data_IF_799721665585
#
_entry.id   IF_799721665585
#
_cell.length_a   1.000
_cell.length_b   1.000
_cell.length_c   1.000
_cell.angle_alpha   90.00
_cell.angle_beta   90.00
_cell.angle_gamma   90.00
#
_symmetry.space_group_name_H-M   'P 1'
#
loop_
_entity.id
_entity.type
_entity.pdbx_description
1 polymer ?
#
# COMPACT_ATOMS: atom_id res chain seq x y z
N UNK A 1 -28.01 -33.33 47.63
CA UNK A 1 -28.51 -31.33 48.00
C UNK A 1 -28.66 -31.28 49.28
N UNK A 2 -29.04 -29.87 49.60
CA UNK A 2 -28.61 -28.27 49.24
C UNK A 2 -27.56 -28.38 49.44
N UNK A 3 -26.82 -26.77 48.92
CA UNK A 3 -27.80 -25.23 49.13
C UNK A 3 -27.36 -24.33 47.40
N UNK A 4 -28.13 -24.19 47.44
CA UNK A 4 -28.36 -22.93 46.36
C UNK A 4 -27.56 -21.55 47.13
N UNK A 5 -27.09 -20.44 46.69
CA UNK A 5 -27.93 -19.48 47.08
C UNK A 5 -26.50 -18.06 46.97
N UNK A 6 -25.70 -17.25 45.98
CA UNK A 6 -25.81 -16.08 45.80
C UNK A 6 -24.52 -15.88 44.93
N UNK A 7 -24.49 -15.73 43.78
CA UNK A 7 -24.88 -13.97 43.35
C UNK A 7 -24.06 -12.94 42.93
N UNK A 8 -22.91 -13.31 42.23
CA UNK A 8 -22.76 -11.83 41.50
C UNK A 8 -21.34 -11.31 40.74
N UNK A 9 -21.60 -11.29 39.88
CA UNK A 9 -19.75 -10.63 39.13
C UNK A 9 -20.72 -10.19 37.82
N UNK A 10 -21.38 -9.03 37.36
CA UNK A 10 -21.63 -9.16 35.65
C UNK A 10 -20.03 -9.03 35.31
N UNK A 11 -19.41 -9.11 34.24
CA UNK A 11 -18.75 -8.63 33.54
C UNK A 11 -18.61 -9.25 32.11
N UNK A 12 -18.91 -7.79 31.39
CA UNK A 12 -19.38 -8.15 29.44
C UNK A 12 -17.61 -8.04 29.45
N UNK A 13 -16.93 -8.93 28.72
CA UNK A 13 -15.40 -8.44 27.33
C UNK A 13 -15.54 -9.37 26.47
N UNK A 14 -16.93 -9.37 25.73
CA UNK A 14 -16.54 -9.81 23.81
C UNK A 14 -15.42 -8.96 23.63
N UNK A 15 -14.40 -10.40 23.68
CA UNK A 15 -13.15 -9.53 22.42
C UNK A 15 -13.25 -10.34 21.16
N UNK A 16 -13.69 -10.14 20.32
CA UNK A 16 -13.68 -10.22 19.14
C UNK A 16 -12.32 -9.74 18.48
N UNK A 17 -11.52 -11.61 18.41
CA UNK A 17 -10.46 -11.29 17.34
C UNK A 17 -11.12 -10.54 15.92
N UNK A 18 -10.98 -9.64 15.53
CA UNK A 18 -10.90 -9.01 14.53
C UNK A 18 -9.88 -9.56 13.58
N UNK A 19 -9.96 -10.40 12.82
CA UNK A 19 -9.25 -10.81 12.00
C UNK A 19 -8.87 -9.62 11.34
N UNK A 20 -7.52 -8.93 10.97
CA UNK A 20 -6.69 -8.69 10.38
C UNK A 20 -6.56 -9.14 9.31
N UNK A 21 -7.42 -9.21 8.13
CA UNK A 21 -7.43 -9.06 6.98
C UNK A 21 -7.04 -7.97 6.20
N UNK A 22 -5.53 -7.66 6.84
CA UNK A 22 -4.96 -7.22 5.46
C UNK A 22 -5.61 -7.37 4.19
N UNK A 23 -6.59 -6.47 3.89
CA UNK A 23 -6.91 -6.58 2.19
C UNK A 23 -6.28 -6.58 1.68
N UNK A 24 -5.27 -7.10 0.71
CA UNK A 24 -4.65 -6.97 -0.41
C UNK A 24 -4.75 -5.81 -0.72
N UNK A 25 -3.59 -5.23 -1.46
CA UNK A 25 -3.92 -3.58 -2.37
C UNK A 25 -4.11 -4.76 -3.53
N UNK A 26 -5.68 -4.77 -3.82
CA UNK A 26 -6.40 -5.33 -4.98
C UNK A 26 -6.84 -3.82 -5.50
N UNK A 27 -6.19 -3.44 -6.61
CA UNK A 27 -6.72 -2.23 -7.90
C UNK A 27 -8.21 -2.41 -8.02
N UNK A 28 -9.00 -1.21 -7.91
CA UNK A 28 -10.29 -1.81 -8.40
C UNK A 28 -10.61 -2.86 -9.50
N UNK A 29 -9.88 -3.59 -10.26
CA UNK A 29 -9.84 -4.65 -11.28
C UNK A 29 -8.76 -4.12 -12.40
N UNK A 30 -8.59 -4.42 -13.63
CA UNK A 30 -7.49 -4.51 -14.71
C UNK A 30 -7.78 -3.13 -14.79
N UNK A 31 -8.83 -2.35 -15.11
CA UNK A 31 -8.90 -1.27 -15.38
C UNK A 31 -7.86 -0.22 -15.37
N UNK A 32 -7.85 0.00 -13.10
CA UNK A 32 -7.04 0.29 -12.71
C UNK A 32 -5.24 -0.06 -12.99
N UNK A 33 -5.42 -1.43 -12.94
CA UNK A 33 -3.50 -1.80 -13.25
C UNK A 33 -3.64 -1.37 -14.59
N UNK A 34 -4.65 -0.71 -15.79
CA UNK A 34 -4.27 -0.10 -16.99
C UNK A 34 -4.15 1.44 -16.49
N UNK A 35 -4.88 1.93 -16.11
CA UNK A 35 -4.29 3.42 -15.54
C UNK A 35 -2.96 3.73 -15.22
N UNK A 36 -2.56 2.67 -14.09
CA UNK A 36 -1.21 3.05 -13.40
C UNK A 36 -0.40 2.13 -14.74
N UNK A 37 0.01 1.44 -15.87
CA UNK A 37 0.83 1.21 -17.13
C UNK A 37 0.93 2.71 -17.51
N UNK A 38 -0.33 3.58 -17.77
CA UNK A 38 -0.50 4.81 -18.58
C UNK A 38 0.44 5.51 -18.06
N UNK A 39 0.28 5.61 -16.96
CA UNK A 39 0.65 6.95 -15.98
C UNK A 39 2.27 6.76 -15.67
N UNK A 40 3.00 5.44 -15.52
CA UNK A 40 4.05 5.25 -15.47
C UNK A 40 5.02 5.07 -16.70
N UNK A 41 4.31 5.09 -18.08
CA UNK A 41 4.14 4.83 -18.95
C UNK A 41 5.92 5.95 -19.74
N UNK A 42 5.56 7.17 -19.15
CA UNK A 42 6.61 8.30 -20.21
C UNK A 42 7.72 8.78 -18.81
N UNK A 43 7.67 7.40 -17.68
CA UNK A 43 8.71 7.56 -16.55
C UNK A 43 10.00 7.26 -16.56
N UNK A 44 10.98 7.74 -16.58
CA UNK A 44 12.70 7.85 -16.87
C UNK A 44 12.65 6.21 -16.38
N UNK A 45 13.82 6.20 -17.38
CA UNK A 45 13.94 4.21 -17.49
C UNK A 45 14.94 4.06 -15.69
N UNK A 46 15.47 4.36 -15.15
CA UNK A 46 15.90 4.42 -13.68
C UNK A 46 14.66 4.17 -13.00
N UNK A 47 13.79 4.28 -13.28
CA UNK A 47 12.24 4.49 -12.39
C UNK A 47 11.79 2.68 -12.23
N UNK A 48 11.74 2.14 -13.29
CA UNK A 48 10.97 1.28 -14.05
C UNK A 48 12.27 -0.36 -13.72
N UNK A 49 11.61 -1.17 -13.19
CA UNK A 49 12.34 -2.15 -12.51
C UNK A 49 13.40 -2.75 -13.38
N UNK A 50 12.92 -2.76 -15.06
CA UNK A 50 14.18 -3.31 -15.73
C UNK A 50 14.53 -2.60 -17.03
N UNK A 51 14.61 -0.99 -16.64
CA UNK A 51 14.69 0.01 -17.50
C UNK A 51 13.51 0.02 -18.42
N UNK A 52 14.11 0.68 -19.67
CA UNK A 52 13.36 0.47 -21.10
C UNK A 52 12.63 -0.75 -21.62
N UNK A 53 13.52 -1.79 -21.08
CA UNK A 53 12.62 -3.42 -21.10
C UNK A 53 11.54 -3.45 -20.23
N UNK A 54 11.19 -2.90 -19.22
CA UNK A 54 10.26 -3.42 -18.64
C UNK A 54 8.73 -3.40 -19.40
N UNK A 55 8.33 -4.65 -19.18
CA UNK A 55 7.15 -4.90 -19.77
C UNK A 55 5.91 -4.39 -18.98
N UNK A 56 4.67 -4.78 -18.96
CA UNK A 56 3.18 -3.70 -18.84
C UNK A 56 3.50 -5.09 -17.48
N UNK A 57 3.58 -6.09 -17.45
CA UNK A 57 2.77 -6.78 -16.50
C UNK A 57 4.07 -7.12 -15.45
N UNK A 58 5.03 -6.46 -15.68
CA UNK A 58 6.38 -6.25 -14.81
C UNK A 58 6.01 -5.02 -13.92
N UNK A 59 5.82 -3.75 -14.85
CA UNK A 59 5.52 -2.42 -14.20
C UNK A 59 4.49 -2.86 -12.93
N UNK A 60 2.98 -3.59 -13.19
CA UNK A 60 2.25 -4.34 -12.61
C UNK A 60 2.50 -4.47 -11.02
N UNK A 61 3.19 -5.89 -11.65
CA UNK A 61 3.85 -6.14 -9.98
C UNK A 61 4.61 -5.33 -9.00
N UNK A 62 5.37 -4.30 -9.88
CA UNK A 62 6.32 -3.38 -9.47
C UNK A 62 5.26 -2.63 -8.62
N UNK A 63 4.55 -1.79 -9.16
CA UNK A 63 3.40 -1.35 -8.61
C UNK A 63 2.76 -2.00 -7.16
N UNK A 64 2.45 -3.30 -7.40
CA UNK A 64 2.06 -3.81 -6.14
C UNK A 64 3.06 -4.05 -4.87
N UNK A 65 4.23 -4.19 -5.07
CA UNK A 65 5.27 -4.37 -4.59
C UNK A 65 5.50 -2.25 -3.73
N UNK A 66 5.26 -1.50 -4.56
CA UNK A 66 4.91 -0.48 -4.02
C UNK A 66 3.90 0.10 -3.29
N UNK A 67 2.83 -0.56 -3.33
CA UNK A 67 1.84 -0.89 -2.30
C UNK A 67 2.02 -1.75 -0.98
N UNK A 68 2.87 -2.67 -1.11
CA UNK A 68 3.73 -3.20 -0.05
C UNK A 68 4.42 -2.45 0.78
N UNK A 69 5.44 -1.53 0.03
CA UNK A 69 6.27 -0.18 0.90
C UNK A 69 5.76 0.01 1.30
N UNK A 70 4.43 1.24 1.08
CA UNK A 70 3.06 1.61 1.25
C UNK A 70 2.42 1.62 2.22
N UNK A 71 2.35 0.24 2.87
CA UNK A 71 1.44 -0.99 3.88
C UNK A 71 2.63 -0.51 4.95
N UNK A 72 3.85 -1.09 4.93
CA UNK A 72 4.55 -0.60 5.91
C UNK A 72 5.67 0.31 6.46
N UNK A 73 5.16 1.76 5.44
CA UNK A 73 5.21 3.08 5.68
C UNK A 73 4.38 4.15 5.29
N UNK A 74 3.11 3.70 6.05
CA UNK A 74 1.81 4.08 5.66
C UNK A 74 1.55 5.72 5.87
N UNK A 75 2.88 6.67 6.49
CA UNK A 75 2.84 8.45 6.68
C UNK A 75 3.66 8.64 5.41
N UNK A 76 4.89 8.11 4.70
CA UNK A 76 5.78 8.57 3.97
C UNK A 76 5.86 7.73 3.02
N UNK A 77 5.38 8.27 1.61
CA UNK A 77 5.95 8.27 0.37
C UNK A 77 7.76 7.80 0.34
N UNK A 78 8.66 8.73 0.72
CA UNK A 78 9.67 8.91 0.39
C UNK A 78 10.51 7.31 1.28
N UNK A 79 9.75 7.10 2.81
CA UNK A 79 10.17 6.18 3.14
C UNK A 79 10.07 5.08 2.67
N UNK A 80 8.67 4.64 2.00
CA UNK A 80 8.31 3.98 0.79
C UNK A 80 9.17 3.70 -0.24
N UNK A 81 9.37 4.77 -0.63
CA UNK A 81 10.27 4.50 -1.96
C UNK A 81 11.70 4.07 -1.85
N UNK A 82 12.18 4.53 -0.54
CA UNK A 82 13.42 4.09 0.06
C UNK A 82 13.06 2.32 -0.02
N UNK A 83 12.35 1.87 0.52
CA UNK A 83 11.99 0.40 0.65
C UNK A 83 12.09 -0.02 -0.24
N UNK A 84 11.74 0.83 -1.55
CA UNK A 84 11.16 -0.45 -2.65
C UNK A 84 12.23 -0.24 -3.39
N UNK A 85 13.04 0.88 -3.86
CA UNK A 85 14.62 1.37 -4.64
C UNK A 85 15.47 0.78 -3.97
N UNK A 86 15.12 0.28 -2.61
CA UNK A 86 16.85 -0.22 -1.83
C UNK A 86 17.43 1.44 -1.33
N UNK A 87 17.04 2.96 -1.40
CA UNK A 87 17.59 3.89 -1.89
C UNK A 87 17.89 4.29 -0.31
N UNK A 88 19.13 4.68 -0.29
CA UNK A 88 19.78 5.31 1.15
C UNK A 88 19.46 6.57 1.45
N UNK A 89 19.34 7.82 0.52
CA UNK A 89 19.08 8.56 0.38
C UNK A 89 18.01 9.19 1.24
N UNK A 90 17.91 10.29 2.28
CA UNK A 90 17.55 10.50 3.37
C UNK A 90 16.12 11.08 2.25
N UNK A 91 16.29 11.57 0.76
CA UNK A 91 15.12 11.90 0.40
C UNK A 91 15.20 11.26 -1.38
N UNK A 92 14.57 10.54 -1.35
CA UNK A 92 14.51 10.29 -2.95
C UNK A 92 14.13 11.30 -4.16
N UNK A 93 14.81 10.80 -5.13
CA UNK A 93 14.56 10.92 -6.30
C UNK A 93 12.95 10.56 -6.71
N UNK A 94 12.51 12.25 -6.55
CA UNK A 94 11.37 12.81 -7.16
C UNK A 94 10.33 11.41 -8.33
N UNK A 95 11.27 11.51 -9.52
CA UNK A 95 10.85 10.31 -10.35
C UNK A 95 10.75 9.68 -9.65
N UNK A 96 11.27 8.58 -8.62
CA UNK A 96 11.42 7.32 -7.83
C UNK A 96 9.77 7.30 -7.02
N UNK A 97 9.88 8.49 -6.43
CA UNK A 97 8.72 8.97 -5.72
C UNK A 97 6.76 8.85 -6.46
N UNK A 98 6.83 9.37 -7.79
CA UNK A 98 5.88 8.92 -8.69
C UNK A 98 5.65 7.92 -8.62
N UNK A 99 6.38 6.81 -8.95
CA UNK A 99 5.94 5.34 -9.25
C UNK A 99 4.89 5.01 -7.95
N UNK A 100 5.70 5.10 -6.53
CA UNK A 100 4.84 5.23 -5.36
C UNK A 100 3.44 5.96 -5.34
N UNK A 101 3.33 7.44 -6.04
CA UNK A 101 2.06 7.38 -5.25
C UNK A 101 1.13 7.22 -6.80
N UNK A 102 1.51 7.17 -8.25
CA UNK A 102 0.53 6.50 -9.22
C UNK A 102 0.03 4.69 -8.40
N UNK A 103 1.36 3.66 -7.78
CA UNK A 103 0.84 2.56 -7.14
C UNK A 103 -0.67 3.03 -6.32
N UNK A 104 -0.29 4.35 -5.45
CA UNK A 104 -1.01 5.07 -4.59
C UNK A 104 -2.48 5.15 -5.25
N UNK A 105 -2.42 6.03 -5.94
CA UNK A 105 -3.85 6.41 -6.77
C UNK A 105 -4.38 5.27 -8.03
N UNK A 106 -3.94 4.38 -8.43
CA UNK A 106 -4.36 3.33 -8.92
C UNK A 106 -4.69 2.33 -8.35
N UNK A 107 -3.53 1.67 -7.94
CA UNK A 107 -3.76 0.33 -7.30
C UNK A 107 -4.07 -0.13 -5.89
N UNK A 108 -3.69 1.02 -4.64
CA UNK A 108 -3.80 0.97 -3.30
C UNK A 108 -4.68 1.90 -3.21
N UNK A 109 -5.35 2.34 -3.75
CA UNK A 109 -6.57 3.86 -3.16
C UNK A 109 -6.47 4.36 -1.90
N UNK A 110 -6.70 2.60 -0.78
CA UNK A 110 -6.91 3.10 0.74
C UNK A 110 -5.45 4.04 1.50
N UNK A 111 -4.65 4.05 0.57
CA UNK A 111 -3.34 5.29 0.75
C UNK A 111 -3.51 6.21 -0.11
N UNK A 112 -3.89 6.48 -0.95
CA UNK A 112 -4.34 7.83 -1.78
C UNK A 112 -4.77 8.80 -0.94
N UNK A 113 -5.85 8.51 0.07
CA UNK A 113 -6.43 9.65 0.32
C UNK A 113 -5.62 10.32 1.63
N UNK A 114 -4.85 9.95 1.62
CA UNK A 114 -3.55 10.66 2.52
C UNK A 114 -2.66 11.67 2.20
N UNK A 115 -2.92 11.85 0.48
CA UNK A 115 -2.48 11.72 -0.25
C UNK A 115 -2.61 13.23 -1.14
N UNK A 116 -3.92 13.14 -1.44
CA UNK A 116 -5.12 14.30 -1.78
C UNK A 116 -4.72 15.81 -1.41
N UNK A 117 -4.53 15.24 0.21
CA UNK A 117 -4.11 16.79 0.77
C UNK A 117 -2.94 17.62 0.80
N UNK A 118 -2.07 17.12 -0.65
CA UNK A 118 -0.59 18.08 -0.88
C UNK A 118 -1.52 18.56 -1.94
N UNK A 119 -1.27 20.28 -2.10
CA UNK A 119 -1.61 20.76 -3.35
C UNK A 119 -0.37 20.98 -3.61
#
# INVERSE_FOLDING_TARGET
>A
MPKLMRALAAGIAAVGLATLVQAPAHADGRLDEGRFVVATKNLHDFTKPFGGRTTDAQMVRFGYSACAALDRNPASTAAATRALYNDERAYPLWERQQVVFYAAQYLCNRHWDRYKTYP
#
